data_IF_910370591707
#
_entry.id   IF_910370591707
#
_cell.length_a   1.000
_cell.length_b   1.000
_cell.length_c   1.000
_cell.angle_alpha   90.00
_cell.angle_beta   90.00
_cell.angle_gamma   90.00
#
_symmetry.space_group_name_H-M   'P 1'
#
loop_
_entity.id
_entity.type
_entity.pdbx_description
1 polymer ?
#
# COMPACT_ATOMS: atom_id res chain seq x y z
N UNK A 1 37.50 10.63 -22.29
CA UNK A 1 37.27 9.19 -21.87
C UNK A 1 35.83 8.91 -22.23
N UNK A 2 35.03 8.37 -23.17
CA UNK A 2 33.55 8.38 -23.68
C UNK A 2 32.27 9.05 -23.00
N UNK A 3 31.94 10.06 -23.93
CA UNK A 3 30.59 10.22 -23.30
C UNK A 3 29.83 8.99 -23.91
N UNK A 4 29.20 7.94 -23.42
CA UNK A 4 28.86 6.65 -23.15
C UNK A 4 27.18 7.73 -24.02
N UNK A 5 26.95 7.76 -25.27
CA UNK A 5 25.68 8.48 -25.61
C UNK A 5 24.58 6.81 -25.15
N UNK A 6 23.75 7.34 -24.20
CA UNK A 6 22.73 6.51 -23.20
C UNK A 6 21.14 6.70 -24.22
N UNK A 7 21.41 5.75 -25.47
CA UNK A 7 20.95 5.25 -26.69
C UNK A 7 20.41 4.25 -25.86
N UNK A 8 18.86 4.59 -25.14
CA UNK A 8 17.74 3.38 -24.55
C UNK A 8 17.98 2.00 -25.32
N UNK A 9 18.63 1.16 -24.92
CA UNK A 9 18.85 -0.42 -26.00
C UNK A 9 17.29 -0.59 -26.28
N UNK A 10 17.20 -0.99 -27.37
CA UNK A 10 15.74 -1.99 -27.91
C UNK A 10 15.52 -3.00 -26.94
N UNK A 11 16.42 -3.49 -26.32
CA UNK A 11 15.93 -4.03 -24.73
C UNK A 11 14.88 -3.85 -23.93
N UNK A 12 15.33 -2.18 -23.12
CA UNK A 12 14.47 -1.64 -22.73
C UNK A 12 13.38 -0.98 -22.82
N UNK A 13 13.00 -0.97 -24.22
CA UNK A 13 11.59 -0.69 -24.90
C UNK A 13 11.04 -1.44 -24.68
N UNK A 14 11.76 -3.09 -25.16
CA UNK A 14 10.86 -4.01 -25.44
C UNK A 14 10.52 -4.98 -23.78
N UNK A 15 11.10 -4.27 -22.55
CA UNK A 15 10.37 -5.17 -21.50
C UNK A 15 9.37 -3.92 -20.93
N UNK A 16 9.67 -2.57 -20.89
CA UNK A 16 8.69 -1.38 -20.76
C UNK A 16 7.72 -1.58 -21.31
N UNK A 17 7.07 -2.12 -22.75
CA UNK A 17 6.20 -2.18 -23.31
C UNK A 17 5.23 -3.49 -22.73
N UNK A 18 6.15 -4.92 -22.61
CA UNK A 18 6.02 -5.74 -22.38
C UNK A 18 5.34 -5.96 -21.03
N UNK A 19 5.57 -5.08 -19.69
CA UNK A 19 5.08 -5.10 -18.60
C UNK A 19 3.65 -4.29 -18.30
N UNK A 20 4.23 -2.95 -19.29
CA UNK A 20 2.15 -2.55 -19.47
C UNK A 20 1.54 -3.31 -20.21
N UNK A 21 1.64 -4.00 -21.30
CA UNK A 21 1.52 -4.93 -21.78
C UNK A 21 0.90 -6.29 -20.61
N UNK A 22 1.87 -6.74 -20.25
CA UNK A 22 0.88 -7.90 -18.74
C UNK A 22 -0.01 -6.97 -17.83
N UNK A 23 0.25 -6.07 -17.85
CA UNK A 23 -0.55 -5.08 -16.04
C UNK A 23 -1.59 -4.54 -16.59
N UNK A 24 -1.71 -4.36 -18.19
CA UNK A 24 -2.98 -3.74 -18.87
C UNK A 24 -3.70 -5.17 -19.29
N UNK A 25 -3.38 -6.74 -19.14
CA UNK A 25 -3.88 -7.54 -19.69
C UNK A 25 -4.83 -8.25 -18.31
N UNK A 26 -3.79 -7.93 -16.95
CA UNK A 26 -4.67 -8.33 -15.51
C UNK A 26 -5.55 -7.84 -15.35
N UNK A 27 -5.13 -6.19 -15.66
CA UNK A 27 -6.80 -5.30 -15.75
C UNK A 27 -8.24 -5.86 -16.33
N UNK A 28 -7.78 -6.05 -17.37
CA UNK A 28 -8.78 -6.56 -18.56
C UNK A 28 -9.65 -7.70 -17.92
N UNK A 29 -8.19 -8.98 -17.55
CA UNK A 29 -9.32 -10.25 -16.96
C UNK A 29 -9.85 -9.92 -15.69
N UNK A 30 -9.14 -9.03 -15.00
CA UNK A 30 -9.97 -8.53 -13.40
C UNK A 30 -11.78 -8.11 -13.75
N UNK A 31 -11.26 -7.49 -15.00
CA UNK A 31 -12.58 -6.55 -15.48
C UNK A 31 -13.71 -7.23 -16.12
N UNK A 32 -13.40 -8.39 -16.65
CA UNK A 32 -13.81 -9.76 -16.86
C UNK A 32 -14.65 -10.32 -16.37
N UNK A 33 -14.00 -10.57 -15.35
CA UNK A 33 -14.19 -11.38 -14.01
C UNK A 33 -15.45 -10.76 -12.88
N UNK A 34 -15.45 -9.45 -13.56
CA UNK A 34 -16.22 -8.31 -12.72
C UNK A 34 -17.40 -9.10 -11.55
N UNK A 35 -16.98 -8.85 -10.39
CA UNK A 35 -18.29 -9.31 -8.93
C UNK A 35 -19.54 -7.92 -9.49
N UNK A 36 -20.38 -8.68 -9.19
CA UNK A 36 -21.95 -7.72 -9.42
C UNK A 36 -21.85 -6.76 -8.33
N UNK A 37 -21.51 -6.72 -7.38
CA UNK A 37 -21.83 -4.76 -6.17
C UNK A 37 -20.45 -4.48 -5.87
N UNK A 38 -20.61 -3.56 -6.01
CA UNK A 38 -19.47 -2.66 -5.49
C UNK A 38 -18.53 -3.14 -3.88
N UNK A 39 -19.89 -3.73 -2.84
CA UNK A 39 -19.32 -4.07 -1.79
C UNK A 39 -18.62 -5.27 -1.96
N UNK A 40 -18.33 -5.97 -3.21
CA UNK A 40 -17.92 -7.19 -3.29
C UNK A 40 -16.58 -7.06 -3.59
N UNK A 41 -16.09 -5.88 -4.75
CA UNK A 41 -15.03 -4.90 -4.88
C UNK A 41 -14.29 -4.51 -3.91
N UNK A 42 -15.20 -3.99 -3.13
CA UNK A 42 -14.17 -3.40 -2.06
C UNK A 42 -14.05 -4.32 -0.53
N UNK A 43 -14.79 -5.17 -0.34
CA UNK A 43 -14.66 -5.96 0.58
C UNK A 43 -13.75 -7.24 0.41
N UNK A 44 -14.08 -7.38 -0.56
CA UNK A 44 -12.89 -8.77 -1.24
C UNK A 44 -14.09 -9.93 -0.89
N UNK A 45 -15.39 -9.88 -0.64
CA UNK A 45 -16.19 -11.06 -0.04
C UNK A 45 -15.99 -11.54 1.57
N UNK A 46 -15.14 -10.61 2.14
CA UNK A 46 -14.73 -11.10 3.55
C UNK A 46 -14.27 -12.27 3.62
N UNK A 47 -13.49 -12.82 2.75
CA UNK A 47 -13.10 -14.27 2.67
C UNK A 47 -11.45 -14.26 2.38
N UNK A 48 -11.08 -13.05 2.02
CA UNK A 48 -9.58 -12.96 1.69
C UNK A 48 -8.73 -13.62 3.03
N UNK A 49 -7.86 -14.89 2.60
CA UNK A 49 -7.11 -15.67 3.68
C UNK A 49 -6.05 -14.19 3.82
N UNK A 50 -5.47 -14.57 5.21
CA UNK A 50 -4.69 -13.11 5.70
C UNK A 50 -3.46 -12.63 4.89
N UNK A 51 -3.19 -13.87 3.78
CA UNK A 51 -1.68 -13.81 3.48
C UNK A 51 -1.63 -13.08 1.83
N UNK A 52 -2.60 -13.06 1.16
CA UNK A 52 -2.75 -12.28 0.32
C UNK A 52 -3.20 -10.65 0.56
N UNK A 53 -4.16 -10.64 1.83
CA UNK A 53 -4.22 -9.39 2.33
C UNK A 53 -2.70 -8.33 2.82
N UNK A 54 -2.02 -9.53 3.39
CA UNK A 54 -0.77 -8.90 3.66
C UNK A 54 0.25 -8.76 2.39
N UNK A 55 0.18 -9.51 1.59
CA UNK A 55 0.87 -8.85 0.40
C UNK A 55 0.04 -7.68 -0.37
N UNK A 56 -0.76 -7.93 -0.33
CA UNK A 56 -1.59 -5.90 -0.94
C UNK A 56 -1.24 -4.64 0.11
N UNK A 57 -1.43 -5.07 1.42
CA UNK A 57 -0.87 -3.99 2.23
C UNK A 57 1.09 -3.91 2.03
N UNK A 58 1.56 -4.59 1.95
CA UNK A 58 3.57 -4.69 2.16
C UNK A 58 3.40 -3.89 0.31
N UNK A 59 2.27 -3.88 -0.62
CA UNK A 59 2.28 -3.39 -2.40
C UNK A 59 2.40 -1.92 -1.48
N UNK A 60 1.00 -1.53 -1.01
CA UNK A 60 0.70 -0.52 -0.64
C UNK A 60 1.87 0.25 0.14
N UNK A 61 2.29 -0.17 0.81
CA UNK A 61 3.39 0.06 1.51
C UNK A 61 4.81 0.73 0.64
N UNK A 62 4.88 -0.05 -0.02
CA UNK A 62 6.30 0.18 -0.99
C UNK A 62 6.15 1.39 -2.03
N UNK A 63 6.59 2.26 -1.91
CA UNK A 63 6.80 3.92 -2.59
C UNK A 63 8.06 4.05 -3.52
N UNK A 64 8.30 4.05 -4.78
CA UNK A 64 9.32 4.23 -5.26
C UNK A 64 10.24 5.41 -4.87
N UNK A 65 9.64 6.36 -4.38
CA UNK A 65 10.05 7.68 -4.14
C UNK A 65 10.44 7.06 -2.44
N UNK A 66 10.05 6.75 -1.75
CA UNK A 66 10.74 5.95 -0.92
C UNK A 66 12.09 5.66 -1.18
N UNK A 67 11.38 4.67 -2.10
CA UNK A 67 13.33 3.50 -2.28
C UNK A 67 14.43 4.45 -2.91
N UNK A 68 14.38 5.30 -3.36
CA UNK A 68 15.09 6.17 -4.07
C UNK A 68 15.39 7.25 -3.21
N UNK A 69 14.53 7.50 -2.36
CA UNK A 69 14.91 8.58 -0.91
C UNK A 69 16.19 7.87 -0.12
N UNK A 70 15.61 7.26 0.46
CA UNK A 70 16.38 5.55 1.49
C UNK A 70 18.12 5.75 0.67
N UNK A 71 18.27 5.31 -0.60
CA UNK A 71 19.46 5.15 -1.46
C UNK A 71 20.17 6.68 -0.78
N UNK A 72 19.34 7.46 -1.59
CA UNK A 72 20.23 8.83 -1.43
C UNK A 72 20.74 9.32 -0.32
N UNK A 73 19.67 8.99 1.14
CA UNK A 73 19.95 9.26 2.10
C UNK A 73 21.12 8.45 2.64
N UNK A 74 21.31 7.16 2.81
CA UNK A 74 22.37 6.79 2.77
C UNK A 74 23.53 6.62 1.93
N UNK A 75 23.69 7.36 1.28
CA UNK A 75 24.60 7.80 0.22
C UNK A 75 25.17 9.07 0.86
N UNK A 76 24.38 9.68 1.47
CA UNK A 76 24.79 11.63 1.81
C UNK A 76 25.19 11.10 3.38
N UNK A 77 24.10 10.89 4.34
CA UNK A 77 24.33 10.86 5.51
C UNK A 77 24.09 9.07 6.79
N UNK A 78 25.06 8.08 5.91
CA UNK A 78 24.96 7.03 5.99
C UNK A 78 23.72 6.38 7.04
N UNK A 79 24.34 5.46 8.00
CA UNK A 79 23.36 4.88 8.53
C UNK A 79 22.22 4.94 9.31
N UNK A 80 22.22 6.30 9.69
CA UNK A 80 20.86 7.34 10.48
C UNK A 80 19.42 6.58 9.99
N UNK A 81 19.37 6.25 8.65
CA UNK A 81 17.82 5.64 8.35
C UNK A 81 17.62 4.67 8.66
N UNK A 82 18.50 3.77 9.62
CA UNK A 82 18.65 2.45 9.90
C UNK A 82 17.69 2.60 11.42
N UNK A 83 17.82 3.28 11.79
CA UNK A 83 17.13 3.55 13.16
C UNK A 83 15.79 3.72 12.81
N UNK A 84 15.11 4.70 12.09
CA UNK A 84 13.68 5.33 11.47
C UNK A 84 12.82 3.44 11.38
N UNK A 85 13.90 2.70 10.45
CA UNK A 85 13.02 1.08 10.39
C UNK A 85 12.84 0.44 11.26
N UNK A 86 13.60 0.87 12.21
CA UNK A 86 13.50 0.04 13.27
C UNK A 86 12.40 0.58 14.08
N UNK A 87 12.27 1.78 14.11
CA UNK A 87 10.59 2.37 14.91
C UNK A 87 9.77 1.99 14.58
N UNK A 88 9.45 1.76 12.44
CA UNK A 88 8.50 1.11 12.12
C UNK A 88 8.32 -0.08 12.26
N UNK A 89 9.44 -0.92 12.46
CA UNK A 89 9.30 -2.24 13.04
C UNK A 89 8.07 -2.40 14.44
N UNK A 90 8.61 -1.66 15.73
CA UNK A 90 8.01 -1.49 16.48
C UNK A 90 6.47 -0.81 16.15
N UNK A 91 6.46 0.76 15.93
CA UNK A 91 5.31 0.82 15.33
C UNK A 91 4.33 -0.35 15.01
N UNK A 92 4.56 -0.94 13.62
CA UNK A 92 3.24 -2.15 13.50
C UNK A 92 3.28 -3.17 14.13
N UNK A 93 4.21 -3.58 14.76
CA UNK A 93 3.58 -4.10 16.30
C UNK A 93 2.74 -3.61 17.35
N UNK A 94 3.27 -2.75 17.83
CA UNK A 94 2.14 -2.02 18.56
C UNK A 94 0.86 -2.12 17.81
N UNK A 95 0.50 -1.43 16.54
CA UNK A 95 -0.48 -1.31 15.91
C UNK A 95 -1.21 -2.87 15.77
N UNK A 96 -0.80 -3.85 15.72
CA UNK A 96 -1.17 -5.29 15.98
C UNK A 96 -1.86 -5.41 17.74
N UNK A 97 -1.23 -4.98 18.51
CA UNK A 97 -1.65 -5.32 19.67
C UNK A 97 -2.54 -4.32 20.33
N UNK A 98 -2.45 -3.11 19.51
CA UNK A 98 -3.34 -1.77 20.09
C UNK A 98 -4.86 -1.54 18.94
N UNK A 99 -4.12 -1.56 17.84
CA UNK A 99 -5.25 -0.79 16.89
C UNK A 99 -6.26 -1.96 16.16
N UNK A 100 -5.74 -3.20 15.87
CA UNK A 100 -6.69 -4.32 15.43
C UNK A 100 -7.48 -4.32 16.80
N UNK A 101 -7.55 -4.81 17.87
CA UNK A 101 -8.58 -5.49 18.68
C UNK A 101 -9.57 -4.33 18.74
N UNK A 102 -8.82 -2.94 18.89
CA UNK A 102 -10.18 -1.89 18.61
C UNK A 102 -10.83 -1.47 17.49
N UNK A 103 -10.28 -2.38 16.32
CA UNK A 103 -11.01 -1.47 14.80
C UNK A 103 -11.80 -3.45 14.53
N UNK A 104 -11.40 -4.12 14.74
CA UNK A 104 -12.17 -5.28 14.29
C UNK A 104 -13.85 -5.74 14.95
N UNK A 105 -14.24 -4.94 16.16
CA UNK A 105 -15.96 -5.44 16.84
C UNK A 105 -16.08 -4.16 16.37
N UNK A 106 -15.81 -2.92 15.50
CA UNK A 106 -17.06 -1.96 15.06
C UNK A 106 -17.07 -2.32 13.98
N UNK A 107 -16.95 -3.27 13.16
CA UNK A 107 -17.52 -4.11 11.93
C UNK A 107 -17.86 -2.89 10.82
N UNK A 108 -16.85 -1.61 10.82
CA UNK A 108 -16.95 -0.24 9.37
C UNK A 108 -16.25 -0.70 8.67
N UNK A 109 -16.52 -0.44 7.73
CA UNK A 109 -16.52 -0.49 6.38
C UNK A 109 -15.45 0.69 5.57
N UNK A 110 -14.67 1.36 6.18
CA UNK A 110 -14.38 2.88 6.21
C UNK A 110 -13.98 3.21 7.18
N UNK A 111 -12.66 3.55 7.32
CA UNK A 111 -11.99 5.14 8.59
C UNK A 111 -12.60 5.49 8.39
N UNK A 112 -13.22 6.78 7.20
CA UNK A 112 -14.31 8.14 7.79
C UNK A 112 -15.36 7.55 8.50
N UNK A 113 -16.18 6.41 8.67
CA UNK A 113 -17.71 6.16 9.06
C UNK A 113 -17.24 5.53 10.86
N UNK A 114 -15.41 5.89 11.04
CA UNK A 114 -14.92 5.83 12.51
C UNK A 114 -15.04 7.36 12.84
N UNK A 115 -14.46 7.91 12.19
CA UNK A 115 -14.29 9.20 12.50
C UNK A 115 -16.03 9.85 12.63
N UNK A 116 -16.39 9.67 11.79
CA UNK A 116 -18.07 10.68 11.91
C UNK A 116 -18.64 9.92 13.19
N UNK A 117 -18.60 8.69 13.70
CA UNK A 117 -19.02 8.06 14.77
C UNK A 117 -18.21 8.91 15.73
N UNK A 118 -17.10 9.21 15.80
CA UNK A 118 -16.59 9.72 17.12
C UNK A 118 -16.67 11.43 16.84
N UNK A 119 -17.10 12.09 16.08
CA UNK A 119 -17.69 13.23 15.89
C UNK A 119 -18.74 13.40 16.62
N UNK A 120 -19.53 12.65 15.66
CA UNK A 120 -21.13 12.49 16.14
C UNK A 120 -21.31 12.10 18.09
N UNK A 121 -20.25 11.64 18.26
CA UNK A 121 -20.71 11.48 19.73
C UNK A 121 -20.18 12.03 20.54
N UNK A 122 -18.86 13.03 20.38
CA UNK A 122 -18.42 14.42 20.68
C UNK A 122 -19.82 15.46 20.60
N UNK A 123 -20.18 15.79 19.15
CA UNK A 123 -21.52 16.23 19.27
C UNK A 123 -22.82 16.56 19.98
N UNK A 124 -22.75 14.88 20.60
CA UNK A 124 -24.01 14.49 21.68
C UNK A 124 -23.53 14.87 22.58
N UNK A 125 -21.88 14.89 23.88
CA UNK A 125 -21.80 15.42 24.68
C UNK A 125 -21.56 16.93 25.18
N UNK A 126 -21.27 17.51 24.03
CA UNK A 126 -21.67 19.22 23.97
C UNK A 126 -22.81 19.93 23.94
N UNK A 127 -24.48 19.35 24.50
CA UNK A 127 -25.54 19.31 24.48
C UNK A 127 -26.06 19.29 26.20
#
# INVERSE_FOLDING_TARGET
MEESKVIFSVLDYIIFFSLILISFLIGIFSSFKGNKSPEEFLMGNRSLKPLPVAMSLLSSFISVVNLVGSTTEVYLHGTQLFMATIGCLIGILNSLFIVIPVIYPLKLTSIHEHCILLLFSYSHESR
#
